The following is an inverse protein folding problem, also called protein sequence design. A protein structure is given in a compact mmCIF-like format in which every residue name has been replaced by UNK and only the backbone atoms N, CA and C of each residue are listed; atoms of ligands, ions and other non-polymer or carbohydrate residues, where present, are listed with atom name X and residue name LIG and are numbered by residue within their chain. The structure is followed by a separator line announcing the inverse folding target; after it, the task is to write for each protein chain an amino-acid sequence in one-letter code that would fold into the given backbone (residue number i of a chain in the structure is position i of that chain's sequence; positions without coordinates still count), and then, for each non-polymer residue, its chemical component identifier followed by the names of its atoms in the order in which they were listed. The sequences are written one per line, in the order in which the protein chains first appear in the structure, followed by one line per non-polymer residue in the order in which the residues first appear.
data_IF_918476480296
#
_entry.id   IF_918476480296
#
_cell.length_a   1.000
_cell.length_b   1.000
_cell.length_c   1.000
_cell.angle_alpha   90.00
_cell.angle_beta   90.00
_cell.angle_gamma   90.00
#
_symmetry.space_group_name_H-M   'P 1'
#
loop_
_entity.id
_entity.type
_entity.pdbx_description
1 polymer ?
#
# COMPACT_ATOMS: atom_id res chain seq x y z
N UNK A 1 -8.48 20.91 15.21
CA UNK A 1 -8.93 20.88 13.99
C UNK A 1 -8.73 19.83 12.83
N UNK A 2 -9.38 18.66 12.70
CA UNK A 2 -8.77 17.37 12.17
C UNK A 2 -8.70 18.54 10.26
N UNK A 3 -7.51 18.63 9.69
CA UNK A 3 -6.94 18.48 8.06
C UNK A 3 -7.15 17.30 7.19
N UNK A 4 -6.86 16.34 7.80
CA UNK A 4 -6.56 15.03 6.71
C UNK A 4 -7.21 13.58 7.61
N UNK A 5 -7.98 13.14 6.84
CA UNK A 5 -8.36 11.72 7.47
C UNK A 5 -8.16 11.10 6.01
N UNK A 6 -7.37 9.75 6.66
CA UNK A 6 -7.01 8.69 5.85
C UNK A 6 -8.02 7.17 6.00
N UNK A 7 -7.87 7.11 4.89
CA UNK A 7 -9.17 5.46 4.72
C UNK A 7 -8.10 4.40 3.83
N UNK A 8 -8.19 3.21 4.54
CA UNK A 8 -8.25 1.97 3.26
C UNK A 8 -9.49 1.81 2.36
N UNK A 9 -9.36 1.05 1.47
CA UNK A 9 -10.23 0.76 0.37
C UNK A 9 -11.19 0.00 0.80
N UNK A 10 -10.61 -1.41 0.45
CA UNK A 10 -11.07 -2.55 0.45
C UNK A 10 -11.81 -3.32 2.01
N UNK A 11 -12.97 -2.81 1.93
CA UNK A 11 -13.58 -3.31 3.70
C UNK A 11 -13.70 -2.37 3.74
N UNK A 12 -13.30 -1.40 3.51
CA UNK A 12 -13.78 0.14 4.57
C UNK A 12 -14.76 1.28 3.67
N UNK A 13 -13.73 1.89 2.54
CA UNK A 13 -14.80 2.83 1.91
C UNK A 13 -15.34 1.61 0.85
N UNK A 14 -15.02 0.78 0.24
CA UNK A 14 -16.01 -0.25 -0.67
C UNK A 14 -15.90 -1.99 -0.22
N UNK A 15 -16.47 -2.28 -0.77
CA UNK A 15 -16.48 -4.19 -0.67
C UNK A 15 -15.07 -4.67 -1.39
N UNK A 16 -14.50 -5.67 -1.60
CA UNK A 16 -13.54 -6.04 -1.58
C UNK A 16 -13.05 -6.11 -3.39
N UNK A 17 -12.21 -5.06 -3.68
CA UNK A 17 -12.29 -5.24 -5.62
C UNK A 17 -13.74 -4.63 -6.20
N UNK A 18 -14.71 -3.95 -5.30
CA UNK A 18 -15.93 -3.21 -6.09
C UNK A 18 -15.68 -1.84 -5.85
N UNK A 19 -16.78 -1.05 -6.53
CA UNK A 19 -16.65 0.83 -7.01
C UNK A 19 -17.15 1.01 -5.59
N UNK A 20 -16.51 2.45 -5.27
CA UNK A 20 -17.35 2.96 -4.44
C UNK A 20 -18.82 2.70 -4.76
N UNK A 21 -20.04 2.40 -3.74
CA UNK A 21 -21.72 3.48 -4.57
C UNK A 21 -21.44 4.57 -3.93
N UNK A 22 -22.29 4.66 -4.45
CA UNK A 22 -23.10 6.47 -5.01
C UNK A 22 -22.92 7.10 -3.62
N UNK A 23 -23.89 6.51 -2.85
CA UNK A 23 -23.69 7.25 -0.93
C UNK A 23 -22.34 6.97 -0.58
N UNK A 24 -21.60 6.34 -0.91
CA UNK A 24 -20.11 6.74 -0.03
C UNK A 24 -18.96 8.07 -0.84
N UNK A 25 -19.53 7.97 -2.70
CA UNK A 25 -18.96 8.81 -3.34
C UNK A 25 -19.42 10.24 -3.07
N UNK A 26 -20.83 10.51 -2.46
CA UNK A 26 -21.19 11.92 -2.31
C UNK A 26 -20.60 12.12 -0.26
N UNK A 27 -20.58 10.59 0.10
CA UNK A 27 -19.67 11.53 1.13
C UNK A 27 -18.79 11.80 1.76
N UNK A 28 -17.96 11.27 0.81
CA UNK A 28 -16.29 11.62 0.55
C UNK A 28 -16.21 13.13 -0.02
N UNK A 29 -17.37 13.23 -0.99
CA UNK A 29 -17.25 14.79 -1.83
C UNK A 29 -17.75 15.50 -0.53
N UNK A 30 -18.68 15.24 0.39
CA UNK A 30 -18.98 16.59 1.56
C UNK A 30 -17.63 16.48 2.54
N UNK A 31 -16.99 15.03 2.74
CA UNK A 31 -15.81 15.86 3.17
C UNK A 31 -14.53 16.44 2.58
N UNK A 32 -14.65 15.90 1.50
CA UNK A 32 -13.85 16.95 1.21
C UNK A 32 -13.60 18.52 0.79
N UNK A 33 -14.97 18.91 0.90
CA UNK A 33 -15.33 20.49 1.33
C UNK A 33 -14.58 21.12 2.31
N UNK A 34 -14.18 19.93 3.65
CA UNK A 34 -13.66 20.26 4.88
C UNK A 34 -12.63 20.09 5.06
N UNK A 35 -12.12 18.94 4.72
CA UNK A 35 -10.65 18.44 5.00
C UNK A 35 -9.91 17.78 4.07
N UNK A 36 -8.97 17.30 3.61
CA UNK A 36 -8.07 16.68 2.62
C UNK A 36 -8.70 15.18 3.32
N UNK A 37 -8.50 14.11 1.93
CA UNK A 37 -8.49 12.59 2.40
C UNK A 37 -7.33 12.08 1.39
N UNK A 38 -6.97 11.01 2.28
CA UNK A 38 -5.81 9.83 1.61
C UNK A 38 -7.04 8.48 1.30
N UNK A 39 -6.36 8.32 0.44
CA UNK A 39 -7.03 6.75 0.36
C UNK A 39 -5.74 5.57 -0.13
N UNK A 40 -5.77 4.75 0.67
CA UNK A 40 -4.54 3.90 0.79
C UNK A 40 -5.28 2.43 0.65
N UNK A 41 -4.13 1.49 -0.35
CA UNK A 41 -4.78 0.42 -0.50
C UNK A 41 -3.91 -0.68 -1.62
N UNK A 42 -3.49 -1.54 -0.85
CA UNK A 42 -2.61 -2.63 -1.82
C UNK A 42 -2.85 -2.70 -3.69
N UNK A 43 -4.09 -2.29 -3.67
CA UNK A 43 -4.44 -2.37 -5.35
C UNK A 43 -3.33 -0.86 -6.26
N UNK A 44 -3.46 -1.41 -7.83
CA UNK A 44 -2.91 -0.68 -8.34
C UNK A 44 -3.73 0.70 -8.78
N UNK A 45 -3.06 1.71 -9.34
CA UNK A 45 -3.85 2.62 -10.04
C UNK A 45 -4.92 2.91 -11.37
N UNK A 46 -4.95 1.31 -11.62
CA UNK A 46 -5.86 1.16 -12.44
C UNK A 46 -7.35 0.70 -11.97
N UNK A 47 -6.65 0.31 -10.36
CA UNK A 47 -7.55 -0.41 -9.48
C UNK A 47 -8.31 1.03 -9.10
N UNK A 48 -7.37 1.82 -8.46
CA UNK A 48 -7.95 3.27 -8.00
C UNK A 48 -8.91 4.51 -8.94
N UNK A 49 -8.47 4.00 -10.05
CA UNK A 49 -9.27 4.92 -11.20
C UNK A 49 -10.86 4.78 -11.44
N UNK A 50 -10.79 3.26 -11.33
CA UNK A 50 -11.92 2.16 -11.45
C UNK A 50 -12.60 2.44 -9.96
N UNK A 51 -12.96 1.92 -8.73
CA UNK A 51 -12.67 1.92 -7.88
C UNK A 51 -13.63 3.25 -6.92
N UNK A 52 -12.55 4.22 -7.24
CA UNK A 52 -12.77 5.41 -6.81
C UNK A 52 -13.04 6.76 -7.65
N UNK A 53 -11.87 7.27 -8.04
CA UNK A 53 -11.64 8.23 -9.27
C UNK A 53 -12.72 8.45 -9.79
N UNK A 54 -13.40 7.36 -10.64
CA UNK A 54 -14.19 7.36 -11.61
C UNK A 54 -15.92 7.56 -10.72
N UNK A 55 -15.67 7.50 -9.39
CA UNK A 55 -16.73 7.31 -8.62
C UNK A 55 -17.56 8.54 -7.97
N UNK A 56 -16.99 9.31 -7.73
CA UNK A 56 -16.70 10.32 -7.12
C UNK A 56 -18.00 11.48 -7.82
N UNK A 57 -18.64 12.19 -7.32
CA UNK A 57 -19.65 13.06 -8.08
C UNK A 57 -18.34 14.43 -8.21
N UNK A 58 -19.25 15.15 -9.88
CA UNK A 58 -18.55 16.29 -9.98
C UNK A 58 -18.29 17.24 -9.38
N UNK A 59 -18.92 17.30 -8.10
CA UNK A 59 -18.96 18.25 -7.15
C UNK A 59 -17.63 18.07 -6.57
N UNK A 60 -17.48 17.02 -6.05
CA UNK A 60 -15.94 17.12 -5.35
C UNK A 60 -15.31 17.45 -5.13
N UNK A 61 -14.10 18.41 -4.43
CA UNK A 61 -12.86 19.00 -4.27
C UNK A 61 -11.82 17.82 -4.85
N UNK A 62 -11.15 17.03 -5.58
CA UNK A 62 -10.38 16.65 -6.09
C UNK A 62 -9.01 16.82 -5.74
N UNK A 63 -8.72 18.19 -5.89
CA UNK A 63 -7.69 18.92 -5.56
C UNK A 63 -6.99 18.43 -4.06
N UNK A 64 -8.00 17.94 -3.15
CA UNK A 64 -8.03 17.81 -1.66
C UNK A 64 -8.07 16.47 -1.34
N UNK A 65 -7.88 15.71 -2.72
CA UNK A 65 -7.89 13.90 -2.62
C UNK A 65 -6.76 13.09 -3.08
N UNK A 66 -5.98 12.66 -2.14
CA UNK A 66 -4.57 11.67 -1.86
C UNK A 66 -5.13 10.50 -2.59
N UNK A 67 -4.39 9.46 -3.74
CA UNK A 67 -4.54 8.58 -3.96
C UNK A 67 -3.51 7.75 -3.87
N UNK A 68 -3.37 6.83 -2.55
CA UNK A 68 -1.94 6.22 -2.88
C UNK A 68 -1.94 4.49 -2.77
N UNK A 69 -2.29 4.09 -4.14
CA UNK A 69 -2.34 2.64 -4.68
C UNK A 69 -0.64 1.92 -4.44
N UNK A 70 -0.54 1.03 -4.06
CA UNK A 70 0.80 0.08 -4.02
C UNK A 70 0.84 0.10 -2.34
N UNK A 71 -0.29 0.21 -1.65
CA UNK A 71 0.54 0.45 0.02
C UNK A 71 1.14 1.71 0.19
N UNK A 72 0.93 2.74 -0.57
CA UNK A 72 1.33 4.17 -0.74
C UNK A 72 3.15 4.20 -1.27
N UNK A 73 3.17 3.01 -1.84
CA UNK A 73 4.43 3.15 -2.67
C UNK A 73 4.64 4.23 -3.93
N UNK A 74 2.75 4.58 -4.35
CA UNK A 74 2.56 5.60 -5.40
C UNK A 74 1.83 6.96 -4.66
N UNK A 75 1.86 8.06 -5.23
CA UNK A 75 0.90 8.79 -4.57
C UNK A 75 0.36 9.74 -6.17
N UNK A 76 -1.12 9.73 -6.22
CA UNK A 76 -1.42 10.67 -7.23
C UNK A 76 -2.05 11.94 -6.58
N UNK A 77 -2.27 12.74 -7.28
CA UNK A 77 -3.05 14.06 -6.72
C UNK A 77 -3.82 14.54 -7.81
N UNK A 78 -4.87 14.77 -8.02
CA UNK A 78 -5.56 15.83 -8.90
C UNK A 78 -5.38 17.01 -9.30
N UNK A 79 -4.96 17.60 -10.18
CA UNK A 79 -4.66 18.88 -10.85
C UNK A 79 -4.75 19.54 -11.74
N UNK A 80 -5.15 20.04 -12.33
CA UNK A 80 -5.68 21.00 -14.19
C UNK A 80 -6.61 19.80 -14.55
N UNK A 81 -7.77 19.65 -13.95
CA UNK A 81 -8.33 18.75 -14.61
C UNK A 81 -7.53 17.23 -14.62
N UNK A 82 -6.44 16.53 -14.42
CA UNK A 82 -6.20 15.50 -14.60
C UNK A 82 -5.05 14.61 -13.22
N UNK A 83 -5.24 13.64 -13.64
CA UNK A 83 -4.78 12.52 -12.39
C UNK A 83 -2.93 13.14 -12.55
N UNK A 84 -2.33 12.91 -11.71
CA UNK A 84 -0.80 12.70 -12.04
C UNK A 84 0.22 12.68 -10.54
N UNK A 85 1.23 11.66 -10.77
CA UNK A 85 2.03 10.85 -9.83
C UNK A 85 3.00 12.04 -9.79
N UNK A 86 2.60 12.22 -8.07
CA UNK A 86 3.65 13.04 -7.34
C UNK A 86 4.92 12.08 -7.05
N UNK A 87 4.91 10.75 -6.79
CA UNK A 87 6.15 9.95 -6.58
C UNK A 87 5.40 8.39 -7.47
N UNK A 88 6.69 7.98 -7.72
CA UNK A 88 6.70 6.10 -7.90
C UNK A 88 7.88 5.25 -7.36
N UNK A 89 7.72 4.91 -6.14
CA UNK A 89 8.61 4.49 -5.83
C UNK A 89 9.06 2.71 -6.66
N UNK A 90 9.44 2.83 -7.76
CA UNK A 90 9.55 1.54 -8.86
C UNK A 90 10.60 0.71 -8.44
N UNK A 91 10.72 -0.95 -8.47
CA UNK A 91 11.71 -1.73 -8.47
C UNK A 91 12.22 -1.43 -9.97
N UNK A 92 13.70 -1.52 -9.98
CA UNK A 92 14.71 -1.97 -11.25
C UNK A 92 13.92 -3.44 -11.62
N UNK A 93 14.41 -3.69 -12.87
CA UNK A 93 14.21 -5.02 -13.65
C UNK A 93 15.02 -5.88 -12.71
N UNK A 94 16.92 -5.85 -12.14
CA UNK A 94 17.07 -7.11 -10.99
C UNK A 94 16.55 -7.12 -9.80
N UNK A 95 16.16 -6.01 -9.48
CA UNK A 95 15.37 -6.13 -8.61
C UNK A 95 14.18 -6.78 -8.04
N UNK A 96 13.20 -6.62 -8.91
CA UNK A 96 12.06 -7.25 -9.93
C UNK A 96 12.41 -8.84 -9.83
N UNK A 97 13.52 -9.22 -10.98
CA UNK A 97 13.75 -11.01 -11.04
C UNK A 97 14.57 -11.31 -9.77
N UNK A 98 14.63 -10.69 -8.62
CA UNK A 98 15.33 -11.33 -7.47
C UNK A 98 14.06 -11.34 -6.64
N UNK A 99 13.26 -10.48 -6.09
CA UNK A 99 11.99 -10.72 -5.38
C UNK A 99 11.46 -11.94 -5.56
N UNK A 100 11.15 -11.58 -7.71
CA UNK A 100 10.65 -13.11 -7.94
C UNK A 100 11.53 -14.55 -7.67
N UNK A 101 12.71 -14.51 -7.86
CA UNK A 101 13.30 -15.58 -7.28
C UNK A 101 13.05 -16.18 -5.91
N UNK A 102 12.98 -14.91 -5.03
CA UNK A 102 13.19 -15.25 -3.65
C UNK A 102 11.72 -15.63 -3.20
N UNK A 103 10.57 -15.70 -3.71
CA UNK A 103 9.02 -15.91 -3.68
C UNK A 103 9.03 -17.31 -4.26
N UNK A 104 9.93 -17.78 -5.18
CA UNK A 104 9.81 -19.40 -5.87
C UNK A 104 10.72 -19.77 -4.48
N UNK A 105 11.64 -19.33 -4.37
CA UNK A 105 12.54 -20.22 -3.11
C UNK A 105 11.86 -20.19 -1.77
N UNK A 106 11.26 -19.52 -1.39
CA UNK A 106 10.03 -19.48 0.05
C UNK A 106 9.19 -20.58 -0.14
N UNK A 107 8.35 -20.66 -1.66
CA UNK A 107 7.45 -21.83 -1.51
C UNK A 107 7.95 -22.80 -1.81
N UNK A 108 8.84 -22.96 -2.57
CA UNK A 108 10.00 -24.65 -1.98
C UNK A 108 10.38 -24.67 -0.83
N UNK A 109 10.58 -23.96 0.08
CA UNK A 109 11.08 -24.40 1.02
C UNK A 109 9.69 -24.44 2.79
N UNK A 110 8.62 -23.94 1.92
CA UNK A 110 7.86 -23.97 2.94
C UNK A 110 6.52 -24.86 2.82
N UNK A 111 6.61 -25.46 1.28
CA UNK A 111 6.06 -26.43 0.96
C UNK A 111 4.90 -26.24 0.82
N UNK A 112 4.14 -24.40 0.72
CA UNK A 112 2.93 -24.88 0.49
C UNK A 112 2.54 -24.32 -0.56
N UNK A 113 2.54 -25.37 -1.89
CA UNK A 113 1.88 -25.58 -3.09
C UNK A 113 0.63 -25.86 -3.21
N UNK A 114 -0.53 -24.53 -3.99
CA UNK A 114 -2.21 -25.37 -3.68
C UNK A 114 -1.99 -25.85 -4.96
N UNK A 115 -3.08 -27.32 -5.21
CA UNK A 115 -3.48 -28.33 -5.88
C UNK A 115 -3.88 -27.76 -7.06
N UNK A 116 -4.95 -26.26 -7.27
CA UNK A 116 -5.07 -25.87 -8.02
C UNK A 116 -5.32 -24.21 -8.02
N UNK A 117 -4.76 -23.41 -9.26
CA UNK A 117 -4.48 -22.21 -8.93
C UNK A 117 -5.05 -21.36 -10.54
N UNK A 118 -5.45 -20.47 -10.88
CA UNK A 118 -6.64 -19.53 -11.03
C UNK A 118 -5.99 -18.19 -11.63
N UNK A 119 -5.47 -18.06 -12.86
CA UNK A 119 -4.35 -17.25 -13.13
C UNK A 119 -3.44 -16.93 -12.68
N UNK A 120 -2.33 -15.94 -13.02
CA UNK A 120 -0.91 -15.51 -12.54
C UNK A 120 -1.13 -15.61 -10.81
N UNK A 121 -0.21 -16.20 -10.40
CA UNK A 121 -0.02 -16.00 -8.97
C UNK A 121 1.07 -14.82 -8.84
N UNK A 122 1.78 -14.31 -9.53
CA UNK A 122 2.63 -12.98 -9.20
C UNK A 122 2.21 -12.11 -9.95
N UNK A 123 1.93 -10.57 -9.35
CA UNK A 123 1.45 -9.64 -10.39
C UNK A 123 2.61 -8.77 -9.84
N UNK A 124 3.27 -8.00 -11.16
CA UNK A 124 4.22 -6.79 -10.86
C UNK A 124 3.32 -5.48 -11.20
N UNK A 125 3.57 -4.65 -10.26
CA UNK A 125 2.76 -3.36 -10.37
C UNK A 125 3.97 -2.25 -10.59
N UNK A 126 4.51 -2.40 -10.55
CA UNK A 126 6.44 -1.44 -10.62
C UNK A 126 6.91 -1.28 -9.31
N UNK A 127 6.17 -0.71 -8.54
CA UNK A 127 6.23 -0.30 -7.15
C UNK A 127 6.37 -1.66 -5.76
N UNK A 128 5.25 -2.55 -6.39
CA UNK A 128 5.11 -3.48 -5.35
C UNK A 128 4.63 -5.34 -6.33
N UNK A 129 4.87 -5.97 -5.85
CA UNK A 129 5.06 -7.04 -6.63
C UNK A 129 4.49 -8.27 -5.47
N UNK A 130 3.07 -8.48 -6.13
CA UNK A 130 1.92 -9.24 -5.54
C UNK A 130 1.78 -10.53 -5.90
N UNK A 131 2.59 -11.69 -4.87
CA UNK A 131 1.83 -13.44 -4.63
C UNK A 131 0.88 -13.52 -4.35
N UNK A 132 -0.48 -14.03 -5.54
CA UNK A 132 -1.26 -14.71 -4.47
C UNK A 132 -1.39 -16.22 -4.84
N UNK A 133 -1.60 -16.76 -3.73
CA UNK A 133 -1.25 -18.21 -3.54
C UNK A 133 -2.54 -18.98 -4.85
N UNK A 134 -3.40 -18.56 -4.60
CA UNK A 134 -4.13 -19.35 -5.50
C UNK A 134 -4.59 -18.88 -7.14
N UNK A 135 -3.25 -17.81 -7.25
CA UNK A 135 -4.17 -16.81 -8.38
C UNK A 135 -4.74 -15.99 -7.94
N UNK A 136 -4.40 -14.54 -9.19
CA UNK A 136 -5.49 -13.13 -8.72
C UNK A 136 -6.52 -13.61 -9.41
N UNK A 137 -7.38 -14.76 -10.41
CA UNK A 137 -8.41 -14.99 -10.47
C UNK A 137 -9.52 -16.36 -9.80
N UNK A 138 -8.68 -16.57 -9.08
CA UNK A 138 -9.36 -17.24 -7.75
C UNK A 138 -10.67 -16.90 -7.33
N UNK A 139 -11.59 -17.26 -7.24
CA UNK A 139 -13.08 -17.73 -6.59
C UNK A 139 -12.73 -16.97 -4.95
N UNK A 140 -13.99 -16.37 -4.48
CA UNK A 140 -13.57 -15.69 -3.22
C UNK A 140 -14.12 -16.88 -2.16
N UNK A 141 -14.73 -18.08 -2.59
CA UNK A 141 -14.75 -18.91 -1.40
C UNK A 141 -13.37 -19.63 -1.15
N UNK A 142 -12.57 -19.82 -2.53
CA UNK A 142 -11.21 -20.81 -2.18
C UNK A 142 -10.39 -19.78 -1.75
N UNK A 143 -10.67 -18.51 -2.01
CA UNK A 143 -9.71 -17.77 -1.28
C UNK A 143 -9.80 -17.60 0.24
N UNK A 144 -10.68 -17.77 0.83
CA UNK A 144 -11.55 -17.79 1.81
C UNK A 144 -11.30 -19.48 2.99
N UNK A 145 -11.35 -20.45 2.25
CA UNK A 145 -10.72 -21.41 2.58
C UNK A 145 -9.12 -21.69 3.11
N UNK A 146 -8.65 -21.01 1.95
CA UNK A 146 -7.18 -22.24 1.82
C UNK A 146 -6.18 -21.71 2.70
N UNK A 147 -6.51 -20.19 3.28
CA UNK A 147 -5.66 -19.57 4.55
C UNK A 147 -6.61 -18.41 5.82
N UNK A 148 -7.62 -19.29 6.30
CA UNK A 148 -8.64 -18.44 6.93
C UNK A 148 -7.87 -17.80 8.61
N UNK A 149 -7.05 -18.35 8.95
CA UNK A 149 -6.58 -18.36 10.34
C UNK A 149 -4.72 -17.36 9.70
N UNK A 150 -4.27 -17.08 8.66
CA UNK A 150 -3.12 -16.85 8.09
C UNK A 150 -1.93 -17.18 8.22
N UNK A 151 -2.15 -19.00 8.44
CA UNK A 151 -0.93 -19.65 9.72
C UNK A 151 0.28 -19.95 7.90
N UNK A 152 -0.15 -19.87 7.26
CA UNK A 152 0.66 -20.56 5.71
C UNK A 152 0.97 -18.96 5.50
N UNK A 153 0.35 -18.37 5.42
CA UNK A 153 1.25 -16.51 5.20
C UNK A 153 2.43 -16.13 6.04
N UNK A 154 1.84 -16.43 7.18
CA UNK A 154 2.85 -16.20 8.45
C UNK A 154 4.03 -16.85 8.12
N UNK A 155 3.99 -18.36 7.78
CA UNK A 155 4.97 -19.24 7.70
C UNK A 155 5.88 -18.42 6.26
N UNK A 156 5.78 -18.38 5.30
CA UNK A 156 6.16 -17.97 3.88
C UNK A 156 6.69 -16.59 4.42
N UNK A 157 6.17 -15.61 4.90
CA UNK A 157 6.61 -14.25 4.99
C UNK A 157 7.28 -14.39 5.88
N UNK A 158 7.55 -15.34 7.02
CA UNK A 158 8.59 -15.11 7.93
C UNK A 158 9.99 -15.34 6.99
N UNK A 159 9.83 -16.51 6.30
CA UNK A 159 10.89 -17.04 5.14
C UNK A 159 11.08 -15.97 4.22
N UNK A 160 10.25 -15.11 3.88
CA UNK A 160 10.87 -13.88 2.98
C UNK A 160 11.26 -12.86 3.82
N UNK A 161 11.08 -12.57 4.64
CA UNK A 161 12.15 -11.45 5.63
C UNK A 161 13.13 -11.75 5.89
N UNK A 162 13.59 -13.15 5.97
CA UNK A 162 14.93 -13.76 6.06
C UNK A 162 15.51 -13.28 4.54
N UNK A 163 15.14 -13.54 3.55
CA UNK A 163 15.61 -13.52 2.23
C UNK A 163 15.72 -12.35 2.02
N UNK A 164 14.63 -11.53 1.93
CA UNK A 164 14.47 -10.12 1.69
C UNK A 164 14.62 -8.76 2.74
N UNK A 165 15.33 -8.81 3.91
CA UNK A 165 15.52 -7.91 4.90
C UNK A 165 15.56 -6.50 4.26
N UNK A 166 15.53 -6.13 3.18
CA UNK A 166 15.46 -4.50 2.94
C UNK A 166 14.04 -4.29 2.72
N UNK A 167 13.20 -5.12 2.32
CA UNK A 167 11.47 -5.05 1.86
C UNK A 167 10.36 -5.11 2.99
N UNK A 168 9.88 -4.85 2.89
CA UNK A 168 8.39 -4.55 3.09
C UNK A 168 7.68 -5.54 2.68
N UNK A 169 7.41 -6.31 3.29
CA UNK A 169 6.17 -7.74 3.21
C UNK A 169 5.12 -7.96 4.31
N UNK A 170 4.11 -7.67 3.48
CA UNK A 170 3.48 -7.44 4.29
C UNK A 170 2.08 -8.47 3.70
N UNK A 171 1.54 -9.25 4.31
CA UNK A 171 -0.45 -9.94 4.11
C UNK A 171 -1.10 -9.13 3.41
N UNK A 172 -1.56 -9.57 1.59
CA UNK A 172 -2.65 -8.51 1.45
C UNK A 172 -3.68 -9.24 1.41
N UNK A 173 -5.07 -8.55 1.09
CA UNK A 173 -6.01 -9.94 1.25
C UNK A 173 -5.89 -10.80 1.70
N UNK A 174 -7.24 -12.06 1.29
CA UNK A 174 -7.48 -13.35 2.10
C UNK A 174 -6.08 -14.44 1.43
N UNK A 175 -5.25 -14.14 0.21
CA UNK A 175 -4.43 -15.22 -0.14
C UNK A 175 -2.96 -14.26 -0.34
N UNK A 176 -2.72 -13.16 -0.53
CA UNK A 176 -1.64 -12.27 -1.35
C UNK A 176 -0.42 -12.28 -0.40
N UNK A 177 0.47 -11.85 -0.80
CA UNK A 177 1.65 -11.50 0.04
C UNK A 177 2.07 -10.49 -0.73
N UNK A 178 2.24 -8.90 0.04
CA UNK A 178 2.92 -7.76 -1.15
C UNK A 178 4.31 -7.36 -0.66
N UNK A 179 5.05 -7.29 -1.48
CA UNK A 179 6.31 -6.95 -1.64
C UNK A 179 6.59 -5.39 -1.77
N UNK A 180 7.39 -4.49 -1.48
CA UNK A 180 7.37 -3.19 -1.39
C UNK A 180 8.89 -2.81 -0.57
N UNK A 181 8.97 -1.37 -1.72
CA UNK A 181 10.44 -0.96 -1.23
C UNK A 181 9.53 -0.61 0.72
N UNK A 182 11.35 -0.06 1.14
CA UNK A 182 10.50 0.23 2.39
C UNK A 182 10.58 1.70 2.71
N UNK A 183 9.99 2.24 1.58
CA UNK A 183 10.04 3.35 1.37
C UNK A 183 9.12 4.93 1.64
N UNK A 184 8.26 4.25 2.68
CA UNK A 184 7.83 5.40 3.80
C UNK A 184 8.63 6.00 4.80
N UNK A 185 9.25 7.48 4.42
CA UNK A 185 9.98 8.07 5.64
C UNK A 185 9.19 9.02 6.51
N UNK A 186 8.47 8.39 7.88
CA UNK A 186 8.31 9.43 8.63
C UNK A 186 8.53 10.22 9.73
N UNK A 187 8.67 11.75 9.85
CA UNK A 187 8.79 12.54 10.94
C UNK A 187 8.48 12.72 11.69
N UNK A 188 8.94 12.55 13.00
CA UNK A 188 8.08 13.27 14.20
C UNK A 188 8.93 12.92 15.41
N UNK A 189 8.52 14.00 16.47
CA UNK A 189 9.16 14.38 17.59
C UNK A 189 9.57 12.90 18.59
N UNK A 190 8.12 12.59 18.82
CA UNK A 190 7.86 11.36 19.62
C UNK A 190 7.89 9.63 19.40
N UNK A 191 9.39 9.76 18.11
CA UNK A 191 9.98 8.42 17.70
C UNK A 191 10.75 7.78 18.85
N UNK A 192 10.36 7.25 20.45
CA UNK A 192 10.96 6.55 21.11
C UNK A 192 9.97 5.53 21.81
N UNK A 193 10.23 4.17 21.58
CA UNK A 193 9.69 3.45 23.28
C UNK A 193 8.90 4.19 23.78
N UNK A 194 7.54 4.18 23.66
CA UNK A 194 6.07 4.65 24.49
C UNK A 194 5.89 5.91 23.72
N UNK A 195 6.59 6.65 22.65
CA UNK A 195 6.28 8.08 21.95
C UNK A 195 5.23 7.11 21.16
N UNK A 196 3.99 8.30 21.28
CA UNK A 196 2.78 8.15 20.09
C UNK A 196 3.37 8.04 18.38
N UNK A 197 4.73 8.37 18.24
CA UNK A 197 5.13 7.85 16.71
C UNK A 197 6.13 6.99 16.73
N UNK A 198 5.75 5.68 17.86
CA UNK A 198 6.86 4.87 17.94
C UNK A 198 6.36 3.68 16.90
N UNK A 199 4.89 3.85 16.88
CA UNK A 199 4.84 2.51 15.77
C UNK A 199 4.75 2.81 14.15
N UNK A 200 5.05 4.05 14.36
CA UNK A 200 5.87 4.22 12.62
C UNK A 200 7.22 3.48 12.15
N UNK A 201 7.60 3.75 13.35
CA UNK A 201 9.33 2.97 13.31
C UNK A 201 9.15 1.21 13.74
N UNK A 202 8.20 1.12 14.42
CA UNK A 202 8.04 -0.79 14.64
C UNK A 202 7.19 -1.16 13.75
N UNK A 203 6.50 -0.90 12.75
CA UNK A 203 6.21 -1.29 11.51
C UNK A 203 7.18 -1.21 10.08
N UNK A 204 8.20 -0.65 10.31
CA UNK A 204 9.82 -0.67 9.30
C UNK A 204 9.40 0.55 8.59
N UNK A 205 8.75 1.40 8.61
CA UNK A 205 9.19 2.63 8.35
C UNK A 205 10.69 3.39 8.59
N UNK A 206 11.17 4.23 7.69
CA UNK A 206 12.35 4.91 7.75
C UNK A 206 11.73 6.10 8.38
N UNK A 207 12.38 6.10 10.03
CA UNK A 207 11.93 7.64 10.25
C UNK A 207 12.87 8.13 10.75
N UNK A 208 13.04 9.95 11.01
CA UNK A 208 13.43 10.92 11.46
C UNK A 208 13.33 11.71 12.36
N UNK A 209 13.59 11.37 13.73
CA UNK A 209 13.07 11.82 15.02
C UNK A 209 13.90 13.34 14.89
N UNK A 210 12.61 14.50 14.88
CA UNK A 210 12.82 16.04 15.52
C UNK A 210 12.86 16.43 16.35
N UNK A 211 13.23 17.44 17.03
CA UNK A 211 13.13 17.92 18.45
C UNK A 211 11.75 19.07 18.29
N UNK A 212 11.77 19.82 17.28
CA UNK A 212 10.86 20.84 17.02
C UNK A 212 10.37 20.94 15.53
N UNK A 213 9.66 22.26 15.40
CA UNK A 213 9.65 22.43 13.94
C UNK A 213 10.79 22.90 12.69
N UNK A 214 11.95 23.57 14.01
CA UNK A 214 12.69 23.75 12.99
C UNK A 214 13.78 22.50 12.64
N UNK A 215 14.42 21.97 13.45
CA UNK A 215 14.74 20.37 13.52
C UNK A 215 13.79 19.80 12.01
N UNK A 216 12.28 19.78 12.16
CA UNK A 216 12.12 19.20 10.99
C UNK A 216 12.51 20.16 8.93
N UNK A 217 12.21 21.18 9.54
CA UNK A 217 12.97 22.07 8.45
C UNK A 217 14.23 21.95 7.99
N UNK A 218 15.04 21.36 8.80
CA UNK A 218 16.71 20.74 8.46
C UNK A 218 16.52 19.45 7.97
N UNK A 219 15.71 18.52 8.36
CA UNK A 219 15.33 17.45 7.92
C UNK A 219 14.64 17.76 6.28
N UNK A 220 13.69 18.00 5.85
CA UNK A 220 13.53 18.32 4.43
C UNK A 220 14.53 18.55 4.19
N UNK A 221 15.20 19.62 4.33
CA UNK A 221 16.72 19.98 3.07
C UNK A 221 17.59 19.26 3.07
N UNK A 222 17.31 18.25 4.28
CA UNK A 222 18.49 17.40 4.05
C UNK A 222 17.88 16.41 2.89
N UNK A 223 16.77 15.99 3.20
CA UNK A 223 15.90 14.73 1.97
C UNK A 223 15.99 15.76 0.29
N UNK A 224 15.41 16.94 0.53
CA UNK A 224 15.25 17.31 -0.94
C UNK A 224 17.29 17.40 -1.94
N UNK A 225 17.91 17.44 -0.70
CA UNK A 225 19.38 17.49 -1.40
C UNK A 225 19.49 15.98 -1.66
N UNK A 226 19.29 14.63 -0.85
CA UNK A 226 19.68 13.74 -0.97
C UNK A 226 18.51 13.24 -2.33
N UNK A 227 17.73 13.49 -2.64
CA UNK A 227 16.81 13.48 -3.86
C UNK A 227 16.84 14.21 -4.92
N UNK A 228 17.48 15.64 -5.07
CA UNK A 228 17.98 15.97 -6.09
C UNK A 228 19.36 15.48 -6.62
#
# INVERSE_FOLDING_TARGET
MISLVAFDLDGTLAESKQPLKESMGEALADLLAVAHVAVISGGDWAQFQKQVASRLPARADLSRLWLMPTTGTKLYTHRDGQWSPVYAELFSDDMRAHIIAQFDAALAATGFVPEQTWGERIEDRGSQITFSALGQQAPIAAKEVWDPDFAKRKVIQADLRTRLPDLSINMGGATSIDITQKGMMFIGDAIFPGGNDYPAKEIGLKTVRVKDPDGTLAAIAGIVNCLS
#
